data_IF_902322455887
#
_entry.id   IF_902322455887
#
_cell.length_a   1.000
_cell.length_b   1.000
_cell.length_c   1.000
_cell.angle_alpha   90.00
_cell.angle_beta   90.00
_cell.angle_gamma   90.00
#
_symmetry.space_group_name_H-M   'P 1'
#
loop_
_entity.id
_entity.type
_entity.pdbx_description
1 polymer ?
#
# COMPACT_ATOMS: atom_id res chain seq x y z
N UNK A 1 12.22 13.18 13.69
CA UNK A 1 12.54 11.92 13.92
C UNK A 1 12.23 11.42 12.39
N UNK A 2 13.44 10.96 11.28
CA UNK A 2 12.79 10.67 9.88
C UNK A 2 12.41 8.83 9.82
N UNK A 3 10.99 8.88 9.93
CA UNK A 3 10.31 8.11 9.82
C UNK A 3 10.35 6.70 8.92
N UNK A 4 10.79 7.40 7.91
CA UNK A 4 11.51 6.23 7.03
C UNK A 4 12.60 5.81 7.19
N UNK A 5 13.56 6.32 7.71
CA UNK A 5 14.82 5.61 8.76
C UNK A 5 14.29 4.97 9.85
N UNK A 6 13.48 5.21 10.86
CA UNK A 6 12.58 4.41 11.72
C UNK A 6 12.15 3.12 11.38
N UNK A 7 11.33 3.21 10.41
CA UNK A 7 11.22 1.81 9.53
C UNK A 7 12.13 0.79 8.68
N UNK A 8 13.25 1.67 8.36
CA UNK A 8 14.09 0.80 7.80
C UNK A 8 14.95 0.09 8.81
N UNK A 9 15.30 0.92 10.09
CA UNK A 9 15.96 0.31 11.02
C UNK A 9 14.83 -0.83 11.75
N UNK A 10 13.36 -0.48 11.78
CA UNK A 10 13.35 -1.73 12.35
C UNK A 10 13.00 -2.98 11.72
N UNK A 11 13.07 -2.40 10.27
CA UNK A 11 12.94 -3.94 9.10
C UNK A 11 14.16 -4.70 8.91
N UNK A 12 14.96 -4.11 9.26
CA UNK A 12 16.51 -4.53 9.35
C UNK A 12 16.46 -5.16 10.99
N UNK A 13 16.70 -4.73 12.04
CA UNK A 13 16.36 -5.24 13.16
C UNK A 13 15.72 -6.39 13.19
N UNK A 14 14.41 -7.07 12.74
CA UNK A 14 13.52 -7.88 12.15
C UNK A 14 14.45 -8.83 11.59
N UNK A 15 15.14 -8.48 10.46
CA UNK A 15 16.15 -9.54 10.09
C UNK A 15 17.03 -9.88 10.53
N UNK A 16 17.55 -9.37 11.90
CA UNK A 16 18.10 -10.11 12.54
C UNK A 16 17.52 -11.34 13.93
N UNK A 17 16.24 -10.86 13.76
CA UNK A 17 16.09 -11.59 15.22
C UNK A 17 15.93 -13.23 14.36
N UNK A 18 15.94 -13.95 15.04
CA UNK A 18 16.14 -15.84 15.24
C UNK A 18 14.73 -15.73 15.80
N UNK A 19 14.00 -17.08 15.22
CA UNK A 19 12.64 -17.77 15.56
C UNK A 19 12.93 -18.29 17.51
N UNK A 20 14.44 -18.28 17.83
CA UNK A 20 14.87 -18.84 18.96
C UNK A 20 14.62 -17.38 20.33
N UNK A 21 15.13 -16.39 19.55
CA UNK A 21 14.81 -15.25 20.05
C UNK A 21 13.45 -14.44 20.29
N UNK A 22 12.56 -15.13 19.42
CA UNK A 22 11.24 -15.13 19.50
C UNK A 22 10.36 -15.74 20.72
N UNK A 23 10.61 -16.83 20.46
CA UNK A 23 10.27 -17.69 21.75
C UNK A 23 11.06 -17.71 22.85
N UNK A 24 12.12 -17.03 23.11
CA UNK A 24 12.29 -17.19 24.26
C UNK A 24 11.51 -15.78 24.71
N UNK A 25 11.54 -14.82 24.09
CA UNK A 25 11.14 -13.50 24.72
C UNK A 25 9.56 -13.69 25.43
N UNK A 26 8.58 -14.60 24.21
CA UNK A 26 7.50 -15.26 25.02
C UNK A 26 7.56 -16.23 25.81
N UNK A 27 8.18 -16.77 25.76
CA UNK A 27 8.44 -17.71 27.34
C UNK A 27 8.68 -16.60 28.67
N UNK A 28 9.64 -15.95 28.52
CA UNK A 28 10.07 -14.70 29.53
C UNK A 28 8.77 -13.75 29.50
N UNK A 29 7.79 -13.54 28.80
CA UNK A 29 6.93 -12.70 28.81
C UNK A 29 5.65 -13.56 29.63
N UNK A 30 5.71 -14.95 29.56
CA UNK A 30 4.82 -15.70 29.97
C UNK A 30 3.48 -15.29 28.66
N UNK A 31 4.05 -15.61 27.81
CA UNK A 31 2.90 -15.44 26.50
C UNK A 31 3.16 -17.25 26.16
N UNK A 32 4.14 -17.94 26.12
CA UNK A 32 4.05 -19.38 26.12
C UNK A 32 3.54 -19.95 27.35
N UNK A 33 2.99 -21.20 27.58
CA UNK A 33 2.26 -21.80 28.62
C UNK A 33 3.55 -22.43 29.33
N UNK A 34 3.74 -22.42 29.94
CA UNK A 34 4.73 -23.12 31.02
C UNK A 34 5.18 -24.60 30.73
N UNK A 35 3.83 -25.47 30.42
CA UNK A 35 4.67 -26.61 29.55
C UNK A 35 4.39 -26.87 28.22
N UNK A 36 5.83 -27.27 27.66
CA UNK A 36 5.93 -27.06 26.29
C UNK A 36 5.72 -28.59 25.68
N UNK A 37 4.75 -29.69 26.99
CA UNK A 37 4.18 -30.76 26.30
C UNK A 37 2.21 -30.80 25.71
N UNK A 38 2.05 -29.55 25.60
CA UNK A 38 0.95 -28.94 24.96
C UNK A 38 0.39 -29.34 23.39
N UNK A 39 0.30 -30.87 23.28
CA UNK A 39 0.11 -31.82 22.02
C UNK A 39 -0.89 -30.70 21.07
N UNK A 40 -0.19 -29.89 20.35
CA UNK A 40 -1.08 -28.94 19.58
C UNK A 40 -2.11 -29.95 18.78
N UNK A 41 -2.38 -31.08 18.80
CA UNK A 41 -3.07 -32.04 17.65
C UNK A 41 -4.36 -32.58 19.40
N UNK A 42 -4.01 -32.15 20.15
CA UNK A 42 -5.45 -31.88 21.09
C UNK A 42 -6.32 -30.75 21.63
N UNK A 43 -5.36 -29.60 20.87
CA UNK A 43 -5.70 -28.48 21.26
C UNK A 43 -7.21 -27.89 20.25
N UNK A 44 -6.89 -28.44 19.04
CA UNK A 44 -7.53 -28.52 17.57
C UNK A 44 -8.82 -29.32 18.46
N UNK A 45 -9.05 -30.29 18.78
CA UNK A 45 -10.81 -31.16 19.56
C UNK A 45 -10.96 -30.52 20.59
N UNK A 46 -10.36 -29.78 21.11
CA UNK A 46 -10.77 -29.31 22.77
C UNK A 46 -11.66 -27.68 22.09
N UNK A 47 -10.46 -26.71 20.84
CA UNK A 47 -10.84 -26.07 20.55
C UNK A 47 -12.72 -25.77 20.19
N UNK A 48 -12.95 -26.86 19.36
CA UNK A 48 -14.27 -27.33 19.10
C UNK A 48 -15.57 -27.50 19.85
N UNK A 49 -14.97 -28.22 21.06
CA UNK A 49 -15.52 -27.81 22.08
C UNK A 49 -16.05 -26.75 22.94
N UNK A 50 -14.83 -25.48 23.01
CA UNK A 50 -14.54 -24.58 23.70
C UNK A 50 -15.50 -23.51 22.99
N UNK A 51 -15.46 -23.19 21.76
CA UNK A 51 -16.16 -22.25 21.23
C UNK A 51 -17.34 -21.41 21.72
N UNK A 52 -17.95 -21.73 22.40
CA UNK A 52 -19.32 -21.70 23.04
C UNK A 52 -18.58 -20.64 24.29
N UNK A 53 -17.62 -21.58 25.04
CA UNK A 53 -16.96 -21.43 26.50
C UNK A 53 -16.33 -19.76 26.31
N UNK A 54 -15.41 -19.95 25.25
CA UNK A 54 -14.90 -19.06 24.74
C UNK A 54 -15.63 -17.60 24.10
N UNK A 55 -17.07 -17.97 23.33
CA UNK A 55 -18.17 -16.57 23.28
C UNK A 55 -18.05 -15.77 24.51
N UNK A 56 -18.73 -16.95 25.60
CA UNK A 56 -19.15 -16.31 26.95
C UNK A 56 -18.45 -15.68 27.62
N UNK A 57 -16.64 -16.12 27.60
CA UNK A 57 -15.84 -15.45 28.56
C UNK A 57 -15.54 -13.84 27.64
N UNK A 58 -15.54 -13.91 26.38
CA UNK A 58 -15.35 -12.36 25.37
C UNK A 58 -16.52 -11.90 25.71
N UNK A 59 -17.88 -12.52 25.87
CA UNK A 59 -18.78 -11.35 25.95
C UNK A 59 -18.94 -10.59 27.78
N UNK A 60 -18.47 -11.66 28.14
CA UNK A 60 -18.23 -11.13 29.74
C UNK A 60 -17.31 -9.84 30.11
N UNK A 61 -16.03 -10.27 29.21
CA UNK A 61 -15.08 -9.16 28.97
C UNK A 61 -15.50 -7.93 28.31
N UNK A 62 -16.57 -7.95 27.64
CA UNK A 62 -16.99 -7.02 27.11
C UNK A 62 -17.97 -6.43 28.03
N UNK A 63 -18.63 -6.74 29.07
CA UNK A 63 -19.60 -6.49 29.78
C UNK A 63 -18.83 -5.76 30.41
N UNK A 64 -17.43 -6.07 30.96
CA UNK A 64 -16.83 -5.40 32.31
C UNK A 64 -16.15 -4.17 31.58
N UNK A 65 -16.08 -3.73 30.23
CA UNK A 65 -16.42 -2.18 29.88
C UNK A 65 -16.99 -1.57 29.59
N UNK A 66 -18.23 -1.96 30.29
CA UNK A 66 -19.29 -0.92 30.56
C UNK A 66 -19.61 0.22 29.45
N UNK A 67 -19.28 -0.35 28.27
CA UNK A 67 -20.06 0.76 27.02
C UNK A 67 -21.31 0.68 26.71
N UNK A 68 -21.93 2.15 26.14
CA UNK A 68 -23.25 2.70 26.66
C UNK A 68 -23.81 2.21 25.54
N UNK A 69 -22.90 1.44 24.26
CA UNK A 69 -23.98 0.23 23.06
C UNK A 69 -22.98 -1.04 22.86
N UNK A 70 -23.37 -1.68 23.49
CA UNK A 70 -22.72 -3.11 23.52
C UNK A 70 -22.84 -3.99 22.46
N UNK A 71 -22.00 -4.27 21.11
CA UNK A 71 -22.32 -5.08 20.36
C UNK A 71 -22.34 -6.68 20.72
N UNK A 72 -22.74 -7.40 20.32
CA UNK A 72 -22.86 -8.90 20.75
C UNK A 72 -21.35 -9.74 20.06
N UNK A 73 -21.00 -10.66 21.03
CA UNK A 73 -19.83 -10.99 20.90
C UNK A 73 -19.47 -11.87 19.90
N UNK A 74 -20.45 -12.31 19.36
CA UNK A 74 -20.35 -13.00 17.74
C UNK A 74 -20.61 -11.73 16.41
N UNK A 75 -21.33 -10.89 16.93
CA UNK A 75 -21.42 -9.68 15.90
C UNK A 75 -19.67 -9.29 15.77
N UNK A 76 -18.96 -9.26 17.06
CA UNK A 76 -17.66 -8.92 16.72
C UNK A 76 -16.72 -9.34 15.92
N UNK A 77 -17.00 -10.87 15.96
CA UNK A 77 -16.30 -11.82 15.35
C UNK A 77 -16.53 -11.91 14.02
N UNK A 78 -18.28 -11.35 13.44
CA UNK A 78 -18.50 -11.81 12.10
C UNK A 78 -18.18 -10.95 11.24
N UNK A 79 -17.13 -11.51 9.99
CA UNK A 79 -16.79 -10.41 8.86
C UNK A 79 -17.82 -11.09 7.91
N UNK A 80 -18.64 -9.39 7.54
CA UNK A 80 -18.95 -10.03 6.42
C UNK A 80 -18.50 -9.93 4.96
N UNK A 81 -19.48 -11.07 4.56
CA UNK A 81 -19.09 -11.43 3.54
C UNK A 81 -18.56 -10.51 2.11
N UNK A 82 -17.67 -9.93 2.02
CA UNK A 82 -17.22 -8.72 1.19
C UNK A 82 -18.27 -8.92 -0.24
N UNK A 83 -18.78 -7.57 -0.50
CA UNK A 83 -19.45 -7.83 -1.52
C UNK A 83 -18.69 -7.94 -2.77
N UNK A 84 -18.06 -8.65 -3.80
CA UNK A 84 -17.56 -8.07 -5.22
C UNK A 84 -17.80 -6.89 -5.78
N UNK A 85 -17.40 -5.45 -5.07
CA UNK A 85 -17.48 -4.40 -5.49
C UNK A 85 -17.05 -4.55 -7.36
N UNK A 86 -16.36 -5.32 -7.56
CA UNK A 86 -15.33 -4.63 -9.12
C UNK A 86 -15.56 -6.52 -9.54
N UNK A 87 -15.93 -6.99 -10.64
CA UNK A 87 -16.21 -7.94 -12.18
C UNK A 87 -14.83 -7.80 -12.72
N UNK A 88 -13.80 -8.08 -12.31
CA UNK A 88 -13.29 -7.77 -13.83
C UNK A 88 -13.69 -9.07 -15.08
N UNK A 89 -13.73 -7.50 -15.97
CA UNK A 89 -14.40 -8.05 -17.27
C UNK A 89 -13.71 -9.44 -18.38
N UNK A 90 -14.50 -10.17 -18.77
CA UNK A 90 -13.55 -11.01 -19.61
C UNK A 90 -13.63 -10.36 -20.72
N UNK A 91 -11.90 -11.20 -21.05
CA UNK A 91 -10.97 -10.47 -22.60
C UNK A 91 -11.77 -10.63 -23.62
N UNK A 92 -12.77 -11.04 -23.93
CA UNK A 92 -13.95 -10.76 -24.94
C UNK A 92 -14.92 -9.57 -24.60
N UNK A 93 -15.12 -9.61 -23.86
CA UNK A 93 -15.97 -8.19 -23.70
C UNK A 93 -14.65 -7.06 -23.75
N UNK A 94 -13.56 -6.73 -23.22
CA UNK A 94 -12.35 -6.02 -23.24
C UNK A 94 -12.14 -5.68 -24.96
N UNK A 95 -12.24 -6.38 -25.86
CA UNK A 95 -11.93 -6.50 -27.15
C UNK A 95 -13.22 -5.97 -27.95
N UNK A 96 -14.59 -6.49 -27.26
CA UNK A 96 -15.82 -5.93 -27.95
C UNK A 96 -15.95 -4.48 -28.26
N UNK A 97 -15.99 -4.36 -26.70
CA UNK A 97 -15.89 -2.67 -26.50
C UNK A 97 -14.96 -1.66 -26.97
N UNK A 98 -13.25 -2.19 -26.76
CA UNK A 98 -12.45 -1.70 -27.96
C UNK A 98 -12.64 -1.25 -29.42
N UNK A 99 -13.30 -2.36 -30.41
CA UNK A 99 -13.42 -2.42 -31.51
C UNK A 99 -14.49 -1.68 -31.94
N UNK A 100 -15.75 -1.62 -30.76
CA UNK A 100 -16.64 -0.55 -31.28
C UNK A 100 -16.39 0.62 -30.84
N UNK A 101 -15.41 1.38 -29.73
CA UNK A 101 -15.19 3.01 -29.77
C UNK A 101 -13.84 2.87 -31.11
N UNK A 102 -13.34 2.26 -31.31
CA UNK A 102 -12.50 2.06 -32.44
C UNK A 102 -13.42 2.36 -34.19
N UNK A 103 -13.95 1.54 -33.97
CA UNK A 103 -15.30 1.45 -35.03
C UNK A 103 -16.18 2.83 -35.74
N UNK A 104 -16.21 3.35 -34.73
CA UNK A 104 -17.24 4.70 -34.75
C UNK A 104 -16.65 5.79 -34.92
N UNK A 105 -14.48 5.57 -34.41
CA UNK A 105 -14.22 6.55 -35.28
C UNK A 105 -13.47 7.06 -36.94
N UNK A 106 -14.60 6.45 -37.66
CA UNK A 106 -13.73 6.61 -39.02
C UNK A 106 -14.94 7.10 -39.55
N UNK A 107 -16.41 7.67 -39.29
CA UNK A 107 -17.40 8.06 -40.02
C UNK A 107 -17.64 9.80 -39.44
N UNK A 108 -17.45 10.56 -38.50
CA UNK A 108 -17.34 11.65 -38.32
C UNK A 108 -15.58 12.08 -39.26
N UNK A 109 -16.14 13.00 -39.96
CA UNK A 109 -14.67 14.05 -40.55
C UNK A 109 -14.76 14.78 -39.33
N UNK A 110 -13.94 14.27 -38.68
CA UNK A 110 -13.34 15.38 -37.32
C UNK A 110 -11.90 16.01 -38.48
N UNK A 111 -12.82 17.15 -38.86
CA UNK A 111 -11.60 18.34 -38.99
C UNK A 111 -10.87 17.66 -37.63
N UNK A 112 -9.72 17.45 -37.76
CA UNK A 112 -8.57 18.01 -36.93
C UNK A 112 -8.37 18.81 -36.43
N UNK A 113 -9.13 19.92 -35.65
CA UNK A 113 -8.49 20.96 -35.64
C UNK A 113 -7.48 20.73 -34.54
N UNK A 114 -6.20 21.00 -35.27
CA UNK A 114 -4.90 21.13 -34.68
C UNK A 114 -5.16 21.25 -33.03
N UNK A 115 -5.12 20.06 -32.42
CA UNK A 115 -4.95 19.70 -30.88
C UNK A 115 -4.24 21.01 -30.80
N UNK A 116 -4.38 22.23 -30.04
CA UNK A 116 -3.76 23.48 -29.64
C UNK A 116 -3.04 22.68 -28.36
N UNK A 117 -1.41 22.55 -28.38
CA UNK A 117 -0.37 21.62 -27.66
C UNK A 117 -0.29 23.33 -27.00
N UNK A 118 -0.65 24.32 -26.91
CA UNK A 118 -0.17 25.83 -26.50
C UNK A 118 -0.70 25.45 -25.04
N UNK A 119 -0.83 24.62 -24.13
CA UNK A 119 -1.11 23.95 -22.49
C UNK A 119 0.30 24.77 -22.55
N UNK A 120 0.07 26.05 -22.18
CA UNK A 120 1.51 27.27 -21.50
C UNK A 120 2.35 26.22 -20.31
N UNK A 121 3.11 25.42 -20.64
CA UNK A 121 3.87 25.40 -19.25
C UNK A 121 4.20 26.00 -18.35
N UNK A 122 3.28 25.82 -17.11
CA UNK A 122 3.67 27.01 -16.62
C UNK A 122 5.19 27.04 -16.12
N UNK A 123 5.96 28.27 -16.08
CA UNK A 123 7.11 28.18 -16.21
C UNK A 123 7.41 28.54 -14.26
N UNK A 124 7.82 26.96 -13.65
CA UNK A 124 8.12 27.19 -11.98
C UNK A 124 9.24 27.33 -11.86
N UNK A 125 9.63 28.41 -10.53
CA UNK A 125 10.79 28.23 -9.96
C UNK A 125 11.30 27.73 -10.02
N UNK A 126 12.77 27.09 -10.18
CA UNK A 126 13.88 26.34 -9.26
C UNK A 126 13.76 25.79 -8.04
N UNK A 127 13.29 26.72 -6.99
CA UNK A 127 12.82 26.25 -5.78
C UNK A 127 11.34 25.25 -5.44
N UNK A 128 10.42 25.49 -6.28
CA UNK A 128 9.29 24.69 -6.48
C UNK A 128 9.58 23.75 -7.49
N UNK A 129 10.66 23.36 -8.62
CA UNK A 129 11.09 22.30 -9.09
C UNK A 129 11.84 21.32 -8.04
N UNK A 130 12.64 21.65 -7.28
CA UNK A 130 13.10 21.22 -6.28
C UNK A 130 12.44 20.49 -5.08
N UNK A 131 11.51 21.53 -4.54
CA UNK A 131 10.33 20.88 -3.56
C UNK A 131 9.33 19.63 -4.55
N UNK A 132 9.47 20.13 -5.29
CA UNK A 132 8.58 19.02 -5.83
C UNK A 132 9.16 17.44 -6.80
N UNK A 133 10.81 17.57 -6.50
CA UNK A 133 11.39 16.29 -6.83
C UNK A 133 11.91 15.98 -5.17
N UNK A 134 11.64 16.39 -4.10
CA UNK A 134 11.69 16.05 -2.71
C UNK A 134 10.75 14.74 -2.62
N UNK A 135 9.21 15.15 -2.88
CA UNK A 135 7.86 14.73 -3.05
C UNK A 135 8.48 13.32 -3.69
N UNK A 136 9.11 13.54 -5.15
CA UNK A 136 8.85 12.08 -5.64
C UNK A 136 10.35 11.19 -4.90
N UNK A 137 11.26 12.11 -4.84
CA UNK A 137 12.36 11.44 -3.55
C UNK A 137 12.21 10.47 -2.49
N UNK A 138 10.76 10.98 -1.69
CA UNK A 138 10.32 10.41 -0.71
C UNK A 138 9.66 9.24 -1.25
N UNK A 139 8.93 9.24 -2.45
CA UNK A 139 8.36 7.92 -3.23
C UNK A 139 9.04 7.64 -3.21
N UNK A 140 9.83 7.37 -4.29
CA UNK A 140 10.93 6.01 -4.26
C UNK A 140 11.66 5.16 -3.08
N UNK A 141 12.14 6.18 -2.13
CA UNK A 141 12.49 5.64 -1.09
C UNK A 141 11.64 4.70 -0.24
N UNK A 142 9.92 4.60 -0.66
CA UNK A 142 9.19 3.83 -0.14
C UNK A 142 9.10 2.40 -0.91
N UNK A 143 9.52 2.37 -2.01
CA UNK A 143 9.30 1.18 -3.21
C UNK A 143 10.35 0.63 -3.26
N UNK A 144 9.94 -0.98 -2.98
CA UNK A 144 11.48 -1.65 -3.62
C UNK A 144 12.14 -1.33 -4.64
N UNK A 145 13.13 -1.59 -4.83
CA UNK A 145 13.99 -2.10 -5.83
C UNK A 145 14.23 -0.67 -6.48
N UNK A 146 14.01 1.01 -6.04
CA UNK A 146 14.05 2.18 -6.54
C UNK A 146 15.54 2.37 -6.27
N UNK A 147 16.47 2.12 -6.19
CA UNK A 147 17.52 2.80 -6.14
C UNK A 147 18.52 3.30 -7.45
N UNK A 148 18.23 2.52 -8.62
CA UNK A 148 18.69 3.49 -9.54
C UNK A 148 18.15 4.63 -10.06
N UNK A 149 16.94 4.26 -9.92
CA UNK A 149 15.78 5.68 -9.95
C UNK A 149 15.99 6.97 -8.86
N UNK A 150 16.51 6.75 -7.68
CA UNK A 150 17.09 7.92 -6.67
C UNK A 150 18.60 8.09 -7.11
N UNK A 151 19.56 7.32 -7.70
CA UNK A 151 20.42 8.20 -8.59
C UNK A 151 19.85 9.13 -9.43
N UNK A 152 18.91 8.49 -10.16
CA UNK A 152 18.51 9.55 -11.68
C UNK A 152 17.59 10.58 -11.19
N UNK A 153 16.91 10.95 -9.82
CA UNK A 153 16.54 11.81 -9.11
C UNK A 153 17.49 12.97 -8.71
N UNK A 154 18.71 12.13 -8.14
CA UNK A 154 19.77 13.20 -7.54
C UNK A 154 20.58 13.91 -8.60
N UNK A 155 20.70 13.22 -9.72
CA UNK A 155 21.13 13.83 -10.80
C UNK A 155 20.38 14.97 -11.38
N UNK A 156 18.82 14.85 -11.78
CA UNK A 156 18.17 16.14 -11.75
C UNK A 156 18.06 17.03 -11.23
N UNK A 157 18.14 16.78 -9.94
CA UNK A 157 18.51 17.71 -8.90
C UNK A 157 19.71 18.72 -9.02
N UNK A 158 20.24 18.04 -9.04
CA UNK A 158 22.08 18.54 -9.82
C UNK A 158 22.04 19.92 -11.24
N UNK A 159 21.43 19.19 -11.93
CA UNK A 159 21.01 20.03 -13.01
C UNK A 159 20.19 21.19 -12.32
N UNK A 160 18.89 21.27 -11.38
CA UNK A 160 18.18 22.37 -11.22
C UNK A 160 18.88 23.06 -10.45
N UNK A 161 19.76 22.44 -9.97
CA UNK A 161 20.73 23.70 -9.27
C UNK A 161 21.58 24.17 -9.71
N UNK A 162 21.96 24.27 -11.30
CA UNK A 162 23.11 24.88 -12.11
C UNK A 162 22.27 25.61 -12.78
N UNK A 163 20.38 25.60 -13.41
CA UNK A 163 19.37 26.26 -14.00
C UNK A 163 18.75 27.53 -13.58
N UNK A 164 18.21 28.63 -13.74
CA UNK A 164 17.98 29.48 -13.05
C UNK A 164 16.54 29.55 -13.15
N UNK A 165 16.26 28.81 -14.14
CA UNK A 165 14.93 28.76 -14.90
C UNK A 165 14.97 27.44 -15.58
N UNK A 166 13.48 26.31 -15.04
CA UNK A 166 13.04 25.41 -15.71
C UNK A 166 12.08 25.08 -16.36
N UNK A 167 12.20 24.81 -17.65
CA UNK A 167 10.79 24.87 -18.63
C UNK A 167 10.21 23.88 -18.40
N UNK A 168 10.28 22.61 -17.69
CA UNK A 168 9.72 21.41 -17.84
C UNK A 168 10.03 20.19 -16.43
N UNK A 169 8.97 20.29 -15.47
CA UNK A 169 9.04 19.34 -14.98
C UNK A 169 8.04 17.92 -14.97
N UNK A 170 7.20 18.09 -15.60
CA UNK A 170 5.94 16.94 -16.60
C UNK A 170 6.76 15.87 -17.51
N UNK A 171 8.20 16.48 -18.46
CA UNK A 171 8.04 15.23 -19.45
C UNK A 171 9.04 14.16 -19.22
N UNK A 172 9.39 14.49 -17.38
CA UNK A 172 10.63 13.71 -17.13
C UNK A 172 9.77 12.57 -16.62
N UNK A 173 8.31 13.37 -15.69
CA UNK A 173 7.35 12.04 -15.47
C UNK A 173 6.66 11.22 -16.28
N UNK A 174 5.97 11.64 -17.54
CA UNK A 174 5.08 10.99 -18.10
C UNK A 174 5.89 10.16 -18.81
N UNK A 175 7.62 9.94 -19.61
CA UNK A 175 7.83 8.78 -19.97
C UNK A 175 8.87 7.79 -19.47
N UNK A 176 8.70 8.16 -18.24
CA UNK A 176 9.56 6.87 -17.22
C UNK A 176 8.46 6.28 -16.55
N UNK A 177 7.38 6.70 -15.99
CA UNK A 177 6.50 5.91 -15.54
C UNK A 177 5.52 5.49 -16.27
N UNK A 178 5.32 5.31 -17.81
CA UNK A 178 4.68 4.71 -18.59
C UNK A 178 4.56 2.92 -19.02
N UNK A 179 6.10 2.59 -18.13
CA UNK A 179 7.07 1.75 -19.12
C UNK A 179 6.98 0.87 -17.42
N UNK A 180 6.67 1.11 -16.53
CA UNK A 180 6.52 0.01 -15.68
C UNK A 180 4.98 -0.27 -15.14
#
# INVERSE_FOLDING_TARGET
MDILQTIRFIIQAWGEINPEVVRNCWWHTKILPDDVNVNLRNVSEDIRQNENLVLDELADALRDLNLSYLMQAEEFLYLPEENIVYKVPEDNKIIEELVYLFKNTDKENMDLEEIDNSDEIPIISTSTAIASLETVRMFLLQQENAEEYVKLVGKIEKFFRVKKQIHCVRLILTHTFIKM
#
